data_IF_233617637368
#
_entry.id   IF_233617637368
#
_cell.length_a   1.000
_cell.length_b   1.000
_cell.length_c   1.000
_cell.angle_alpha   90.00
_cell.angle_beta   90.00
_cell.angle_gamma   90.00
#
_symmetry.space_group_name_H-M   'P 1'
#
loop_
_entity.id
_entity.type
_entity.pdbx_description
1 polymer ?
#
# COMPACT_ATOMS: atom_id res chain seq x y z
N UNK A 1 20.13 18.91 -9.75
CA UNK A 1 19.75 18.12 -8.48
C UNK A 1 19.22 17.31 -9.04
N UNK A 2 18.98 16.05 -9.35
CA UNK A 2 18.06 14.93 -9.87
C UNK A 2 17.53 14.56 -8.84
N UNK A 3 16.42 15.65 -8.95
CA UNK A 3 15.52 15.28 -7.55
C UNK A 3 15.03 14.34 -7.14
N UNK A 4 15.09 13.51 -5.95
CA UNK A 4 14.63 12.41 -5.37
C UNK A 4 13.60 11.93 -5.71
N UNK A 5 13.31 10.57 -6.27
CA UNK A 5 12.06 10.05 -7.16
C UNK A 5 11.92 8.92 -6.38
N UNK A 6 10.58 7.90 -5.52
CA UNK A 6 10.53 7.13 -4.87
C UNK A 6 9.71 6.44 -6.17
N UNK A 7 9.81 4.93 -5.83
CA UNK A 7 9.50 3.81 -6.71
C UNK A 7 8.01 3.61 -6.25
N UNK A 8 7.44 3.37 -7.64
CA UNK A 8 6.46 2.21 -7.18
C UNK A 8 6.27 0.90 -6.41
N UNK A 9 5.74 0.72 -5.71
CA UNK A 9 5.61 -0.43 -4.67
C UNK A 9 5.72 -2.05 -5.65
N UNK A 10 5.44 -2.18 -6.63
CA UNK A 10 5.51 -3.10 -7.54
C UNK A 10 7.17 -2.66 -8.36
N UNK A 11 8.24 -4.46 -7.61
CA UNK A 11 9.11 -3.54 -8.27
C UNK A 11 9.13 -4.24 -9.83
N UNK A 12 8.35 -4.40 -10.21
CA UNK A 12 8.77 -5.07 -11.96
C UNK A 12 7.55 -3.71 -12.52
N UNK A 13 7.22 -3.15 -11.89
CA UNK A 13 6.38 -1.77 -12.73
C UNK A 13 7.67 -0.41 -13.34
N UNK A 14 8.51 -0.39 -12.52
CA UNK A 14 9.90 0.78 -13.21
C UNK A 14 9.02 2.39 -12.87
N UNK A 15 7.94 2.93 -12.74
CA UNK A 15 6.87 3.98 -12.40
C UNK A 15 7.60 4.53 -11.56
N UNK A 16 8.07 5.62 -11.19
CA UNK A 16 8.54 6.83 -10.57
C UNK A 16 7.09 7.92 -10.34
N UNK A 17 7.56 8.67 -9.13
CA UNK A 17 7.17 9.78 -8.56
C UNK A 17 7.96 10.66 -8.20
N UNK A 18 8.16 12.26 -8.39
CA UNK A 18 8.75 12.94 -7.41
C UNK A 18 8.35 13.24 -6.21
N UNK A 19 9.12 13.05 -5.26
CA UNK A 19 9.55 13.00 -3.69
C UNK A 19 8.29 14.07 -2.97
N UNK A 20 8.57 15.49 -3.76
CA UNK A 20 8.30 16.82 -2.90
C UNK A 20 6.55 16.88 -2.66
N UNK A 21 6.32 15.65 -3.78
CA UNK A 21 4.93 15.54 -3.63
C UNK A 21 3.78 14.37 -2.42
N UNK A 22 4.87 13.55 -1.79
CA UNK A 22 4.60 12.54 -1.64
C UNK A 22 5.12 12.25 0.24
N UNK A 23 6.06 13.21 -0.14
CA UNK A 23 6.04 13.54 1.96
C UNK A 23 7.40 12.28 2.19
N UNK A 24 7.61 11.70 3.20
CA UNK A 24 8.50 10.90 3.60
C UNK A 24 8.40 9.60 3.32
N UNK A 25 6.66 9.14 2.26
CA UNK A 25 7.07 7.72 1.87
C UNK A 25 7.84 7.57 0.96
N UNK A 26 8.44 6.42 1.50
CA UNK A 26 8.99 5.23 0.77
C UNK A 26 9.01 4.65 -0.82
N UNK A 27 7.74 5.06 -0.92
CA UNK A 27 7.05 4.03 -2.17
C UNK A 27 6.02 4.62 -2.16
N UNK A 28 5.17 4.45 -3.47
CA UNK A 28 4.00 4.55 -4.44
C UNK A 28 3.59 3.67 -4.84
N UNK A 29 2.11 3.48 -4.68
CA UNK A 29 1.12 2.97 -5.84
C UNK A 29 0.66 3.73 -7.43
N UNK A 30 1.37 3.16 -8.57
CA UNK A 30 1.10 3.61 -10.11
C UNK A 30 -0.70 3.49 -10.18
N UNK A 31 -1.09 4.24 -10.57
CA UNK A 31 -2.73 3.58 -11.60
C UNK A 31 -2.83 2.51 -11.58
N UNK A 32 -1.52 1.81 -13.10
CA UNK A 32 -1.83 0.55 -13.52
C UNK A 32 -1.70 -0.26 -12.52
N UNK A 33 -0.95 0.08 -11.41
CA UNK A 33 -0.41 -1.21 -10.50
C UNK A 33 -2.02 -1.26 -9.41
N UNK A 34 -2.25 0.20 -9.31
CA UNK A 34 -3.43 0.07 -8.70
C UNK A 34 -4.62 -0.90 -9.30
N UNK A 35 -4.87 -0.77 -10.76
CA UNK A 35 -5.78 -1.79 -11.11
C UNK A 35 -5.59 -3.33 -11.34
N UNK A 36 -4.69 -3.50 -10.69
CA UNK A 36 -4.46 -4.75 -10.94
C UNK A 36 -4.70 -5.44 -9.05
N UNK A 37 -4.75 -4.93 -8.38
CA UNK A 37 -5.16 -5.21 -6.80
C UNK A 37 -6.72 -5.94 -6.60
N UNK A 38 -6.05 -7.28 -5.89
CA UNK A 38 -7.40 -7.75 -5.59
C UNK A 38 -8.70 -6.67 -5.20
N UNK A 39 -9.71 -6.97 -5.16
CA UNK A 39 -10.95 -5.44 -5.23
C UNK A 39 -11.06 -5.57 -3.34
N UNK A 40 -10.78 -6.40 -2.62
CA UNK A 40 -10.38 -6.96 -1.33
C UNK A 40 -9.43 -5.73 -0.68
N UNK A 41 -8.46 -6.01 -1.36
CA UNK A 41 -7.06 -4.87 -0.74
C UNK A 41 -7.46 -3.20 -1.29
N UNK A 42 -7.97 -3.25 -2.87
CA UNK A 42 -8.21 -1.98 -2.43
C UNK A 42 -9.38 -1.13 -2.16
N UNK A 43 -10.52 -2.34 -2.08
CA UNK A 43 -11.53 -1.76 -0.94
C UNK A 43 -11.35 -1.28 -0.06
N UNK A 44 -10.62 -2.37 0.85
CA UNK A 44 -10.05 -1.74 2.40
C UNK A 44 -9.34 -0.63 2.39
N UNK A 45 -8.20 -0.30 1.77
CA UNK A 45 -7.95 1.17 1.54
C UNK A 45 -8.57 2.01 1.42
N UNK A 46 -9.45 2.21 0.06
CA UNK A 46 -10.09 2.89 0.88
C UNK A 46 -11.60 3.52 1.24
N UNK A 47 -11.52 2.27 2.41
CA UNK A 47 -12.65 2.36 3.71
C UNK A 47 -11.10 2.59 4.96
N UNK A 48 -9.98 2.52 4.60
CA UNK A 48 -9.19 3.58 5.65
C UNK A 48 -9.08 4.65 5.75
N UNK A 49 -8.96 5.30 4.29
CA UNK A 49 -8.84 6.53 3.63
C UNK A 49 -9.98 7.52 4.16
N UNK A 50 -11.22 6.87 4.02
CA UNK A 50 -12.53 7.51 4.26
C UNK A 50 -12.77 7.63 6.04
N UNK A 51 -12.22 6.83 6.38
CA UNK A 51 -12.36 6.22 8.39
C UNK A 51 -10.74 7.64 8.50
N UNK A 52 -10.40 7.82 8.23
CA UNK A 52 -8.81 8.09 8.41
C UNK A 52 -9.18 9.96 8.03
N UNK A 53 -9.97 10.24 6.72
CA UNK A 53 -10.66 12.01 6.76
C UNK A 53 -11.20 12.06 7.91
N UNK A 54 -12.27 10.82 7.84
CA UNK A 54 -13.46 11.42 8.94
C UNK A 54 -13.15 11.88 10.46
N UNK A 55 -11.98 10.97 10.69
CA UNK A 55 -11.13 10.94 12.02
C UNK A 55 -10.28 12.41 12.19
N UNK A 56 -9.93 12.54 11.41
CA UNK A 56 -9.05 14.02 11.29
C UNK A 56 -10.03 15.19 11.23
N UNK A 57 -10.67 15.03 10.46
CA UNK A 57 -11.95 15.94 11.13
C UNK A 57 -12.34 16.12 12.23
N UNK A 58 -12.86 15.35 12.73
CA UNK A 58 -13.54 14.95 13.98
C UNK A 58 -12.60 15.59 15.08
N UNK A 59 -11.15 14.83 15.38
CA UNK A 59 -10.09 15.71 15.89
C UNK A 59 -10.04 17.11 15.99
N UNK A 60 -9.78 18.01 14.33
CA UNK A 60 -9.73 18.97 14.57
C UNK A 60 -10.74 19.91 15.23
N UNK A 61 -12.16 19.14 14.95
CA UNK A 61 -13.03 19.81 15.52
C UNK A 61 -13.22 19.76 16.70
N UNK A 62 -12.73 18.80 17.39
CA UNK A 62 -12.84 18.59 18.88
C UNK A 62 -11.66 19.24 19.54
N UNK A 63 -10.15 19.20 19.04
CA UNK A 63 -9.63 20.03 19.43
C UNK A 63 -9.46 21.47 19.56
N UNK A 64 -10.12 22.02 18.47
CA UNK A 64 -10.27 23.72 18.16
C UNK A 64 -11.69 23.80 19.47
N UNK A 65 -12.42 22.55 20.02
CA UNK A 65 -13.04 23.39 21.10
C UNK A 65 -12.66 22.73 22.64
N UNK A 66 -11.57 22.49 22.45
CA UNK A 66 -10.85 22.13 24.02
C UNK A 66 -11.48 20.88 24.43
N UNK A 67 -11.99 20.19 23.81
CA UNK A 67 -12.68 19.23 24.71
C UNK A 67 -12.10 17.54 24.05
N UNK A 68 -11.58 17.40 23.80
CA UNK A 68 -10.35 16.32 23.65
C UNK A 68 -9.15 16.64 24.35
N UNK A 69 -8.43 15.53 25.14
CA UNK A 69 -7.05 15.52 25.42
C UNK A 69 -6.26 14.81 24.18
N UNK A 70 -5.10 15.87 24.23
CA UNK A 70 -4.27 15.12 23.58
C UNK A 70 -3.61 13.36 23.32
N UNK A 71 -3.78 12.89 24.46
CA UNK A 71 -3.21 11.33 24.64
C UNK A 71 -4.52 11.07 23.82
N UNK A 72 -5.50 11.35 23.71
CA UNK A 72 -6.53 10.43 23.42
C UNK A 72 -6.15 10.13 21.30
N UNK A 73 -6.33 11.84 21.11
CA UNK A 73 -5.89 12.11 19.94
C UNK A 73 -4.69 11.24 18.94
N UNK A 74 -3.64 11.44 19.63
CA UNK A 74 -2.47 10.38 19.59
C UNK A 74 -2.61 9.11 19.61
N UNK A 75 -3.66 8.21 20.31
CA UNK A 75 -4.27 7.31 20.60
C UNK A 75 -5.30 6.67 19.06
N UNK A 76 -5.99 6.96 18.88
CA UNK A 76 -6.80 6.88 17.74
C UNK A 76 -5.74 7.61 16.55
N UNK A 77 -4.94 7.95 16.19
CA UNK A 77 -4.18 8.13 15.07
C UNK A 77 -3.17 6.70 14.83
N UNK A 78 -2.67 6.65 16.22
CA UNK A 78 -1.69 5.51 16.51
C UNK A 78 -2.94 4.13 15.59
N UNK A 79 -4.13 4.01 15.86
CA UNK A 79 -5.04 2.86 15.42
C UNK A 79 -4.67 3.04 14.03
N UNK A 80 -5.22 4.05 13.62
CA UNK A 80 -5.46 3.76 12.15
C UNK A 80 -4.46 3.79 11.79
N UNK A 81 -2.93 4.33 11.84
CA UNK A 81 -1.48 4.28 10.88
C UNK A 81 -1.42 2.84 10.82
N UNK A 82 -1.52 2.39 12.19
CA UNK A 82 -1.12 0.75 12.34
C UNK A 82 -2.24 -0.21 11.41
N UNK A 83 -3.41 0.35 11.35
CA UNK A 83 -3.99 -0.41 10.04
C UNK A 83 -3.92 -0.23 8.47
N UNK A 84 -3.51 1.10 8.46
CA UNK A 84 -2.90 1.72 7.44
C UNK A 84 -1.87 1.11 6.69
N UNK A 85 -0.44 0.93 7.87
CA UNK A 85 0.57 0.13 7.50
C UNK A 85 0.45 -1.27 7.20
N UNK A 86 -0.84 -1.89 7.93
CA UNK A 86 -1.27 -3.44 7.69
C UNK A 86 -1.43 -3.61 6.07
N UNK A 87 -2.18 -2.73 5.91
CA UNK A 87 -3.06 -2.70 4.75
C UNK A 87 -2.15 -2.63 3.43
N UNK A 88 -1.00 -1.70 3.51
CA UNK A 88 0.16 -1.25 2.50
C UNK A 88 0.68 -2.31 2.78
N UNK A 89 1.49 -3.03 3.66
CA UNK A 89 2.45 -4.65 3.47
C UNK A 89 1.38 -5.38 2.97
N UNK A 90 0.25 -5.50 2.95
CA UNK A 90 -0.67 -6.65 2.54
C UNK A 90 -0.50 -6.23 0.72
N UNK A 91 -0.80 -4.94 -0.07
CA UNK A 91 -0.63 -4.26 -1.34
C UNK A 91 1.05 -5.07 -1.95
N UNK A 92 1.80 -4.41 -0.95
CA UNK A 92 3.70 -4.48 -1.55
C UNK A 92 3.59 -6.25 -1.44
N UNK A 93 3.16 -6.97 -0.70
CA UNK A 93 2.96 -8.49 -0.16
C UNK A 93 2.37 -9.28 -1.77
N UNK A 94 1.20 -8.66 -2.26
CA UNK A 94 0.53 -9.16 -3.50
C UNK A 94 1.84 -8.92 -4.36
N UNK A 95 2.35 -8.10 -5.03
CA UNK A 95 3.18 -7.74 -6.31
C UNK A 95 4.99 -8.82 -5.89
N UNK A 96 5.29 -8.65 -4.57
CA UNK A 96 6.51 -9.46 -4.09
C UNK A 96 6.61 -10.90 -4.17
N UNK A 97 5.13 -11.60 -3.81
CA UNK A 97 5.22 -13.04 -3.52
C UNK A 97 3.75 -13.16 -4.23
N UNK A 98 3.37 -13.37 -6.03
CA UNK A 98 2.88 -13.56 -6.82
C UNK A 98 2.77 -15.41 -6.56
N UNK A 99 1.60 -15.95 -6.52
CA UNK A 99 1.04 -17.25 -6.18
C UNK A 99 1.26 -17.55 -7.51
N UNK A 100 2.38 -18.87 -7.55
CA UNK A 100 2.43 -19.67 -8.80
C UNK A 100 1.13 -19.98 -9.50
N UNK A 101 0.95 -19.51 -10.86
CA UNK A 101 0.28 -20.11 -11.42
C UNK A 101 -0.64 -22.02 -11.32
N UNK A 102 -1.49 -21.71 -11.55
CA UNK A 102 -2.08 -23.16 -11.40
C UNK A 102 -1.61 -23.99 -13.01
N UNK A 103 -1.01 -25.07 -12.82
CA UNK A 103 -0.82 -25.78 -13.90
C UNK A 103 0.21 -25.64 -14.83
N UNK A 104 1.56 -24.93 -13.79
CA UNK A 104 2.82 -23.95 -14.03
C UNK A 104 3.64 -25.08 -14.41
N UNK A 105 3.81 -26.28 -13.65
CA UNK A 105 4.51 -27.59 -13.66
C UNK A 105 3.81 -28.31 -14.77
N UNK A 106 2.89 -28.59 -14.89
CA UNK A 106 2.18 -29.25 -16.04
C UNK A 106 2.94 -28.78 -16.96
N UNK A 107 2.90 -27.29 -17.70
CA UNK A 107 2.93 -26.70 -18.66
C UNK A 107 4.83 -27.06 -18.64
N UNK A 108 5.62 -26.73 -17.74
CA UNK A 108 7.01 -26.65 -17.45
C UNK A 108 7.35 -27.78 -18.38
N UNK A 109 6.77 -29.07 -17.66
CA UNK A 109 7.16 -30.25 -17.67
C UNK A 109 6.91 -30.41 -19.53
N UNK A 110 5.36 -30.33 -20.15
CA UNK A 110 5.19 -30.51 -21.27
C UNK A 110 6.20 -29.49 -22.33
N UNK A 111 7.39 -29.15 -21.97
CA UNK A 111 7.97 -28.21 -22.95
C UNK A 111 9.28 -28.84 -22.49
N UNK A 112 9.35 -29.32 -21.73
CA UNK A 112 10.91 -29.81 -21.21
C UNK A 112 11.69 -29.53 -20.39
N UNK A 113 11.43 -28.26 -19.89
CA UNK A 113 11.93 -27.26 -18.74
C UNK A 113 11.99 -27.71 -16.92
N UNK A 114 11.90 -28.82 -17.16
CA UNK A 114 11.35 -29.37 -15.92
C UNK A 114 12.89 -29.27 -14.73
N UNK A 115 14.10 -28.93 -15.16
CA UNK A 115 15.33 -29.45 -15.01
C UNK A 115 16.49 -28.30 -14.98
N UNK A 116 15.74 -27.04 -15.51
CA UNK A 116 16.76 -25.99 -15.25
C UNK A 116 16.87 -25.33 -13.80
N UNK A 117 17.22 -25.47 -12.97
CA UNK A 117 17.35 -24.93 -11.70
C UNK A 117 18.78 -24.34 -11.98
N UNK A 118 18.98 -22.77 -11.96
CA UNK A 118 20.24 -22.35 -10.80
C UNK A 118 20.39 -22.52 -9.53
#
# INVERSE_FOLDING_TARGET
MTGDRICCINPRCGRTAPKDKDGESTDIICRRCWNLLPKRIADRFRALSRRDKRLSRLIDKRFAAGTMPQYRINMLGNLIDGQARRNWAAIAAYFRYPEKPEGLENFLADIGLENETP
#
